data_IF_994913329010
#
_entry.id   IF_994913329010
#
_cell.length_a   1.000
_cell.length_b   1.000
_cell.length_c   1.000
_cell.angle_alpha   90.00
_cell.angle_beta   90.00
_cell.angle_gamma   90.00
#
_symmetry.space_group_name_H-M   'P 1'
#
loop_
_entity.id
_entity.type
_entity.pdbx_description
1 polymer ?
#
# COMPACT_ATOMS: atom_id res chain seq x y z
N UNK A 1 43.55 43.51 5.92
CA UNK A 1 43.93 41.88 5.04
C UNK A 1 43.47 40.45 6.04
N UNK A 2 44.07 40.79 7.28
CA UNK A 2 43.98 38.82 7.63
C UNK A 2 42.83 39.03 7.63
N UNK A 3 41.30 39.35 8.01
CA UNK A 3 39.92 39.19 8.17
C UNK A 3 39.40 38.99 7.15
N UNK A 4 39.79 39.23 5.63
CA UNK A 4 39.11 38.81 4.36
C UNK A 4 39.89 37.41 4.05
N UNK A 5 40.86 37.11 4.04
CA UNK A 5 41.37 35.82 4.02
C UNK A 5 40.63 34.36 4.70
N UNK A 6 40.49 34.65 5.92
CA UNK A 6 39.94 34.07 6.50
C UNK A 6 38.38 33.65 6.62
N UNK A 7 37.50 34.71 6.16
CA UNK A 7 36.41 34.83 5.48
C UNK A 7 36.02 33.62 4.28
N UNK A 8 37.10 33.81 3.35
CA UNK A 8 37.39 32.92 2.05
C UNK A 8 37.89 31.78 2.21
N UNK A 9 38.61 31.14 3.11
CA UNK A 9 38.81 30.06 4.20
C UNK A 9 37.58 29.22 4.40
N UNK A 10 36.76 30.14 5.25
CA UNK A 10 35.41 29.40 6.33
C UNK A 10 34.79 28.77 4.64
N UNK A 11 34.76 29.91 3.72
CA UNK A 11 33.77 29.72 2.63
C UNK A 11 34.02 28.47 1.63
N UNK A 12 35.11 28.36 1.36
CA UNK A 12 35.36 27.41 0.66
C UNK A 12 35.60 26.29 1.76
N UNK A 13 35.74 25.94 3.02
CA UNK A 13 35.43 25.10 3.13
C UNK A 13 34.21 24.01 3.79
N UNK A 14 33.31 25.32 3.96
CA UNK A 14 32.22 25.35 3.81
C UNK A 14 31.32 24.38 2.26
N UNK A 15 31.89 24.96 1.61
CA UNK A 15 31.84 24.60 -0.46
C UNK A 15 32.20 22.89 -0.17
N UNK A 16 33.76 22.62 0.27
CA UNK A 16 34.34 21.19 0.10
C UNK A 16 33.15 20.08 1.04
N UNK A 17 32.44 20.69 2.08
CA UNK A 17 31.54 19.23 2.93
C UNK A 17 30.13 18.98 1.74
N UNK A 18 30.07 19.64 1.39
CA UNK A 18 28.75 19.26 0.35
C UNK A 18 29.11 18.50 -0.98
N UNK A 19 30.49 18.30 -1.21
CA UNK A 19 30.84 17.35 -1.84
C UNK A 19 31.17 15.88 -1.11
N UNK A 20 30.81 15.13 -0.34
CA UNK A 20 31.03 14.32 0.72
C UNK A 20 29.86 14.06 1.36
N UNK A 21 28.87 13.21 0.48
CA UNK A 21 27.15 13.39 1.33
C UNK A 21 27.73 11.48 1.63
N UNK A 22 27.85 11.54 2.71
CA UNK A 22 28.43 9.79 3.03
C UNK A 22 26.92 9.35 2.73
N UNK A 23 27.76 7.77 2.19
CA UNK A 23 26.37 6.81 2.30
C UNK A 23 25.63 6.37 3.12
N UNK A 24 26.53 6.54 5.01
CA UNK A 24 25.26 7.10 5.88
C UNK A 24 24.03 7.73 5.86
N UNK A 25 23.83 8.68 5.29
CA UNK A 25 22.39 9.13 5.81
C UNK A 25 21.55 8.36 4.97
N UNK A 26 21.96 7.97 3.85
CA UNK A 26 21.03 6.88 3.18
C UNK A 26 20.65 5.53 4.23
N UNK A 27 21.41 5.13 4.89
CA UNK A 27 21.26 3.96 5.44
C UNK A 27 20.34 4.33 6.68
N UNK A 28 20.86 5.33 7.60
CA UNK A 28 19.96 6.12 8.85
C UNK A 28 18.55 6.47 8.29
N UNK A 29 18.52 6.93 7.14
CA UNK A 29 16.86 7.24 6.76
C UNK A 29 16.13 6.01 6.01
N UNK A 30 16.61 4.61 5.67
CA UNK A 30 16.19 3.44 5.51
C UNK A 30 16.04 2.59 6.56
N UNK A 31 16.78 2.18 7.51
CA UNK A 31 16.58 2.22 9.18
C UNK A 31 15.44 2.35 9.70
N UNK A 32 15.25 3.80 9.85
CA UNK A 32 13.98 4.44 10.31
C UNK A 32 12.75 4.23 9.28
N UNK A 33 12.62 4.38 8.04
CA UNK A 33 11.65 3.59 7.34
C UNK A 33 11.67 2.48 6.92
N UNK A 34 12.45 2.11 7.52
CA UNK A 34 12.21 0.47 7.54
C UNK A 34 11.50 -0.14 8.85
N UNK A 35 11.66 0.42 10.07
CA UNK A 35 11.19 0.55 11.11
C UNK A 35 9.48 1.05 11.38
N UNK A 36 9.24 2.16 10.47
CA UNK A 36 7.69 2.41 10.39
C UNK A 36 6.72 1.83 9.66
N UNK A 37 7.32 1.19 8.42
CA UNK A 37 6.55 0.42 7.56
C UNK A 37 6.11 -0.80 8.14
N UNK A 38 7.40 -1.70 8.91
CA UNK A 38 7.23 -2.57 9.73
C UNK A 38 6.45 -2.81 11.08
N UNK A 39 6.31 -1.51 11.60
CA UNK A 39 5.21 -1.71 12.85
C UNK A 39 3.90 -1.49 12.05
N UNK A 40 3.67 -0.61 11.01
CA UNK A 40 2.02 -0.63 10.58
C UNK A 40 1.45 -1.65 9.75
N UNK A 41 2.37 -2.52 9.40
CA UNK A 41 2.00 -3.87 8.76
C UNK A 41 2.42 -4.73 10.23
N UNK A 42 2.63 -4.84 11.12
CA UNK A 42 2.37 -5.44 12.92
C UNK A 42 1.49 -5.35 13.23
N UNK A 43 1.06 -4.23 12.84
CA UNK A 43 -0.46 -3.69 14.42
C UNK A 43 -1.71 -4.51 13.06
N UNK A 44 -1.81 -4.19 11.73
CA UNK A 44 -2.64 -4.88 10.88
C UNK A 44 -2.27 -6.35 11.28
N UNK A 45 -1.23 -7.14 11.06
CA UNK A 45 -1.30 -8.41 11.81
C UNK A 45 -1.81 -9.22 12.81
N UNK A 46 -1.31 -7.94 13.95
CA UNK A 46 -1.81 -8.83 15.49
C UNK A 46 -3.46 -8.17 15.26
N UNK A 47 -4.20 -7.43 14.91
CA UNK A 47 -5.40 -7.39 15.09
C UNK A 47 -5.87 -8.69 13.88
N UNK A 48 -5.52 -8.91 12.83
CA UNK A 48 -5.75 -10.58 11.90
C UNK A 48 -5.52 -11.58 13.10
N UNK A 49 -4.86 -11.62 13.55
CA UNK A 49 -3.74 -12.33 15.07
C UNK A 49 -5.43 -12.51 16.01
N UNK A 50 -5.51 -11.51 16.47
CA UNK A 50 -6.54 -11.70 17.48
C UNK A 50 -7.72 -11.90 16.94
N UNK A 51 -8.30 -11.28 15.74
CA UNK A 51 -9.67 -12.12 15.15
C UNK A 51 -9.52 -14.12 14.81
N UNK A 52 -8.40 -14.11 14.30
CA UNK A 52 -8.01 -15.37 14.11
C UNK A 52 -8.63 -16.20 15.75
N UNK A 53 -7.61 -15.85 16.90
CA UNK A 53 -7.88 -16.21 18.39
C UNK A 53 -9.11 -16.33 18.53
N UNK A 54 -10.07 -15.16 18.50
CA UNK A 54 -11.75 -15.11 18.78
C UNK A 54 -12.50 -15.91 17.87
N UNK A 55 -11.96 -16.32 16.54
CA UNK A 55 -12.68 -16.62 15.76
C UNK A 55 -12.70 -18.30 15.75
N UNK A 56 -11.71 -19.13 15.82
CA UNK A 56 -11.49 -20.54 16.73
C UNK A 56 -12.41 -20.58 17.43
N UNK A 57 -12.63 -20.51 18.41
CA UNK A 57 -13.69 -20.67 19.64
C UNK A 57 -14.88 -20.57 19.52
N UNK A 58 -15.41 -19.62 18.29
CA UNK A 58 -16.39 -19.30 18.39
C UNK A 58 -18.01 -20.63 18.07
N UNK A 59 -19.21 -20.76 18.49
CA UNK A 59 -19.52 -21.60 18.44
C UNK A 59 -21.07 -20.71 17.69
N UNK A 60 -21.10 -21.44 16.13
CA UNK A 60 -21.82 -20.58 15.25
C UNK A 60 -23.00 -21.07 14.86
N UNK A 61 -24.15 -21.00 15.34
CA UNK A 61 -25.41 -21.84 15.28
C UNK A 61 -26.07 -20.79 13.29
N UNK A 62 -25.32 -19.40 13.40
CA UNK A 62 -26.01 -18.61 12.09
C UNK A 62 -24.78 -17.89 11.64
N UNK A 63 -24.76 -17.29 10.38
CA UNK A 63 -24.09 -16.56 9.97
C UNK A 63 -24.64 -14.91 9.59
N UNK A 64 -24.19 -13.56 10.23
CA UNK A 64 -24.40 -12.37 10.43
C UNK A 64 -23.26 -11.33 9.64
N UNK A 65 -22.21 -11.64 10.02
CA UNK A 65 -20.98 -11.04 9.53
C UNK A 65 -20.28 -12.08 9.01
N UNK A 66 -18.57 -11.22 8.89
CA UNK A 66 -17.46 -11.59 8.36
C UNK A 66 -16.66 -12.21 9.73
N UNK A 67 -17.19 -12.22 10.32
CA UNK A 67 -16.56 -12.88 12.14
C UNK A 67 -16.87 -14.50 11.90
N UNK A 68 -18.18 -14.62 12.00
CA UNK A 68 -19.62 -15.93 11.79
C UNK A 68 -18.88 -16.39 10.76
N UNK A 69 -18.43 -15.64 9.22
CA UNK A 69 -18.28 -16.50 8.04
C UNK A 69 -16.87 -17.05 8.55
N UNK A 70 -15.87 -16.49 8.64
CA UNK A 70 -14.56 -16.94 8.94
C UNK A 70 -14.23 -17.78 10.03
N UNK A 71 -15.49 -17.70 11.19
CA UNK A 71 -15.46 -19.13 12.42
C UNK A 71 -15.92 -20.39 11.54
N UNK A 72 -16.85 -20.34 11.02
CA UNK A 72 -17.14 -21.68 10.23
C UNK A 72 -15.94 -21.96 9.19
N UNK A 73 -15.11 -21.15 8.66
CA UNK A 73 -14.17 -21.58 7.62
C UNK A 73 -12.94 -22.50 8.95
N UNK A 74 -12.34 -21.89 10.05
CA UNK A 74 -11.93 -22.45 10.80
C UNK A 74 -12.45 -24.12 11.12
N UNK A 75 -13.60 -23.42 11.76
CA UNK A 75 -14.42 -24.96 12.50
C UNK A 75 -14.33 -25.99 11.72
N UNK A 76 -14.25 -25.46 10.27
CA UNK A 76 -14.63 -26.60 9.06
C UNK A 76 -13.59 -26.66 7.97
N UNK A 77 -11.88 -26.62 8.70
CA UNK A 77 -10.55 -26.94 7.33
C UNK A 77 -10.54 -28.07 6.69
N UNK A 78 -11.16 -28.84 6.90
CA UNK A 78 -11.00 -30.13 6.26
C UNK A 78 -12.03 -30.37 5.12
N UNK A 79 -12.24 -28.75 5.05
CA UNK A 79 -13.49 -28.57 3.94
C UNK A 79 -12.83 -27.42 2.93
N UNK A 80 -12.11 -27.16 3.29
CA UNK A 80 -11.02 -25.81 2.74
C UNK A 80 -9.86 -26.48 2.15
N UNK A 81 -10.25 -25.99 0.76
CA UNK A 81 -8.77 -26.11 -0.27
C UNK A 81 -8.08 -25.53 -1.03
N UNK A 82 -6.50 -25.44 -0.38
CA UNK A 82 -5.95 -24.16 -1.48
C UNK A 82 -5.22 -24.23 -2.37
N UNK A 83 -5.63 -23.72 -3.51
CA UNK A 83 -4.99 -23.59 -4.97
C UNK A 83 -4.07 -23.10 -5.04
N UNK A 84 -3.72 -23.73 -6.40
CA UNK A 84 -1.88 -23.09 -6.94
C UNK A 84 -1.88 -21.72 -6.74
N UNK A 85 -2.61 -20.93 -7.15
CA UNK A 85 -2.71 -19.26 -6.85
C UNK A 85 -2.89 -18.68 -5.35
N UNK A 86 -2.76 -19.26 -4.36
CA UNK A 86 -2.61 -19.43 -3.15
C UNK A 86 -4.55 -19.32 -2.90
N UNK A 87 -4.90 -19.16 -3.57
CA UNK A 87 -6.69 -18.87 -3.75
C UNK A 87 -7.13 -20.00 -2.60
N UNK A 88 -8.68 -19.84 -1.95
CA UNK A 88 -9.48 -20.85 -1.43
C UNK A 88 -10.77 -21.78 -2.03
N UNK A 89 -10.79 -22.65 -2.00
CA UNK A 89 -12.32 -23.13 -3.12
C UNK A 89 -12.66 -24.05 -0.93
N UNK A 90 -14.00 -23.74 -0.91
CA UNK A 90 -14.50 -23.89 0.20
C UNK A 90 -15.85 -24.77 -0.10
N UNK A 91 -15.86 -26.28 0.30
CA UNK A 91 -17.27 -27.12 0.35
C UNK A 91 -18.42 -26.83 0.86
N UNK A 92 -18.83 -25.36 0.45
CA UNK A 92 -19.87 -24.64 1.29
C UNK A 92 -21.40 -25.71 0.58
N UNK A 93 -21.55 -26.07 0.00
CA UNK A 93 -22.52 -27.41 0.17
C UNK A 93 -22.79 -28.11 1.46
N UNK A 94 -21.68 -28.84 1.53
CA UNK A 94 -21.09 -29.90 3.22
C UNK A 94 -21.43 -28.93 4.25
N UNK A 95 -20.95 -27.95 4.10
CA UNK A 95 -21.12 -26.96 5.53
C UNK A 95 -22.57 -26.65 5.81
N UNK A 96 -23.07 -26.52 4.75
CA UNK A 96 -24.63 -25.99 4.72
C UNK A 96 -25.45 -27.04 5.07
N UNK A 97 -25.15 -28.18 4.90
CA UNK A 97 -25.80 -29.20 5.87
C UNK A 97 -25.61 -29.43 6.71
N UNK A 98 -24.29 -29.39 7.30
CA UNK A 98 -23.97 -29.47 8.48
C UNK A 98 -24.23 -28.70 9.72
N UNK A 99 -24.10 -27.43 9.31
CA UNK A 99 -25.59 -25.59 10.42
C UNK A 99 -26.49 -25.87 9.89
N UNK A 100 -27.24 -26.65 8.56
CA UNK A 100 -28.11 -26.09 8.23
C UNK A 100 -28.73 -24.75 8.11
N UNK A 101 -27.61 -24.03 7.33
CA UNK A 101 -27.48 -22.71 6.46
C UNK A 101 -28.63 -22.11 5.83
N UNK A 102 -29.44 -21.01 5.69
CA UNK A 102 -30.01 -20.81 4.92
C UNK A 102 -29.54 -19.95 3.44
N UNK A 103 -30.26 -19.64 2.74
CA UNK A 103 -29.86 -19.02 1.67
C UNK A 103 -29.19 -18.02 1.54
N UNK A 104 -29.28 -17.16 2.71
CA UNK A 104 -29.12 -15.55 3.05
C UNK A 104 -27.55 -15.66 3.29
N UNK A 105 -27.81 -17.16 4.82
CA UNK A 105 -26.26 -17.06 5.39
C UNK A 105 -25.24 -17.77 4.27
N UNK A 106 -25.45 -18.62 3.57
CA UNK A 106 -24.97 -18.69 2.05
C UNK A 106 -24.14 -17.64 1.59
N UNK A 107 -25.09 -17.01 1.12
CA UNK A 107 -24.87 -15.49 0.49
C UNK A 107 -23.85 -15.19 0.74
N UNK A 108 -23.91 -14.93 2.26
CA UNK A 108 -22.49 -14.19 3.48
C UNK A 108 -21.34 -15.11 3.42
N UNK A 109 -21.63 -16.60 3.66
CA UNK A 109 -20.55 -17.11 3.63
C UNK A 109 -19.55 -17.18 1.80
N UNK A 110 -20.37 -17.44 0.58
CA UNK A 110 -19.83 -16.82 -0.70
C UNK A 110 -18.87 -16.04 -1.02
N UNK A 111 -19.66 -14.22 -0.07
CA UNK A 111 -19.31 -13.19 -0.51
C UNK A 111 -18.34 -13.02 0.55
N UNK A 112 -17.94 -13.47 1.76
CA UNK A 112 -16.81 -13.32 2.59
C UNK A 112 -15.68 -14.18 1.94
N UNK A 113 -15.78 -15.22 0.91
CA UNK A 113 -14.95 -16.73 0.51
C UNK A 113 -13.70 -15.56 -0.38
N UNK A 114 -15.35 -15.41 -1.14
CA UNK A 114 -15.08 -13.98 -2.60
C UNK A 114 -13.98 -13.15 -2.33
N UNK A 115 -14.33 -12.30 -1.53
CA UNK A 115 -13.45 -11.35 -1.25
C UNK A 115 -12.27 -10.98 -0.71
N UNK A 116 -11.82 -12.55 0.54
CA UNK A 116 -10.90 -12.93 0.38
C UNK A 116 -9.91 -13.19 -0.62
N UNK A 117 -10.87 -13.83 -1.09
CA UNK A 117 -9.83 -14.22 -2.75
C UNK A 117 -9.28 -13.44 -3.79
N UNK A 118 -10.24 -12.59 -3.60
CA UNK A 118 -9.54 -10.77 -4.57
C UNK A 118 -8.46 -10.30 -3.57
N UNK A 119 -8.47 -10.22 -2.23
CA UNK A 119 -7.09 -9.71 -1.40
C UNK A 119 -6.37 -10.62 -1.76
N UNK A 120 -6.58 -11.59 -2.23
CA UNK A 120 -5.06 -13.01 -1.87
C UNK A 120 -4.81 -12.71 -3.34
N UNK A 121 -5.20 -12.72 -4.28
CA UNK A 121 -5.35 -12.85 -5.82
C UNK A 121 -4.63 -11.12 -5.86
N UNK A 122 -4.71 -10.15 -5.34
CA UNK A 122 -4.08 -8.62 -5.61
C UNK A 122 -2.63 -8.50 -4.52
N UNK A 123 -2.77 -9.41 -3.49
CA UNK A 123 -1.24 -9.91 -2.87
C UNK A 123 -1.80 -8.53 -1.69
N UNK A 124 -2.68 -8.12 -1.24
CA UNK A 124 -3.18 -7.68 -0.53
C UNK A 124 -3.34 -8.03 1.25
N UNK A 125 -3.88 -9.27 1.06
CA UNK A 125 -3.33 -10.04 1.92
C UNK A 125 -2.74 -11.84 1.81
N UNK A 126 -2.27 -12.40 2.80
CA UNK A 126 -2.15 -13.98 2.12
C UNK A 126 -2.72 -14.49 3.61
N UNK A 127 -2.89 -16.20 3.31
CA UNK A 127 -3.50 -16.71 4.30
C UNK A 127 -2.52 -18.47 4.51
N UNK A 128 -2.03 -18.65 5.88
CA UNK A 128 -1.41 -19.87 5.45
C UNK A 128 -2.65 -21.31 6.12
N UNK A 129 -1.91 -22.22 5.92
CA UNK A 129 -2.53 -23.62 6.07
C UNK A 129 -3.89 -23.68 6.92
N UNK A 130 -3.44 -22.90 8.22
CA UNK A 130 -4.72 -22.86 9.36
C UNK A 130 -5.69 -21.92 9.00
N UNK A 131 -5.72 -20.97 8.03
CA UNK A 131 -6.69 -20.00 7.31
C UNK A 131 -5.83 -18.59 7.95
N UNK A 132 -4.81 -18.56 9.22
CA UNK A 132 -4.78 -17.29 9.63
C UNK A 132 -4.13 -16.24 8.61
N UNK A 133 -4.98 -14.83 8.31
CA UNK A 133 -4.79 -13.99 7.60
C UNK A 133 -3.63 -13.03 8.48
N UNK A 134 -2.79 -12.69 7.43
CA UNK A 134 -1.87 -11.78 7.37
C UNK A 134 -1.85 -10.41 5.93
N UNK A 135 -1.48 -9.51 6.23
CA UNK A 135 -1.21 -8.53 5.65
C UNK A 135 0.00 -8.50 4.63
N UNK A 136 -0.10 -8.78 3.35
CA UNK A 136 1.27 -8.97 2.74
C UNK A 136 2.06 -7.57 2.68
N UNK A 137 3.22 -7.89 2.78
CA UNK A 137 4.56 -6.68 3.05
C UNK A 137 5.71 -7.01 2.30
N UNK A 138 7.25 -6.16 2.50
CA UNK A 138 7.82 -5.89 1.54
C UNK A 138 7.30 -6.59 -0.01
N UNK A 139 7.16 -6.09 -0.84
CA UNK A 139 7.00 -6.17 -2.30
C UNK A 139 7.89 -5.68 -2.52
N UNK A 140 8.66 -6.24 -3.08
CA UNK A 140 10.13 -5.42 -4.49
C UNK A 140 9.37 -5.85 -5.13
N UNK A 141 10.37 -4.95 -6.57
CA UNK A 141 10.20 -5.16 -7.95
C UNK A 141 11.48 -5.93 -8.23
N UNK A 142 11.03 -7.01 -8.89
CA UNK A 142 12.13 -7.85 -9.32
C UNK A 142 12.85 -7.72 -10.34
N UNK A 143 14.09 -6.98 -10.22
CA UNK A 143 14.88 -6.40 -11.68
C UNK A 143 14.31 -5.59 -12.50
N UNK A 144 15.09 -4.16 -12.18
CA UNK A 144 14.57 -3.24 -13.34
C UNK A 144 15.77 -3.21 -14.33
N UNK A 145 15.78 -3.60 -15.57
CA UNK A 145 15.98 -2.33 -16.64
C UNK A 145 15.74 -1.16 -16.90
N UNK A 146 16.79 -0.15 -16.76
CA UNK A 146 17.00 1.04 -17.01
C UNK A 146 15.81 1.45 -18.26
N UNK A 147 14.55 1.88 -18.16
CA UNK A 147 13.84 2.80 -18.97
C UNK A 147 14.84 3.36 -19.81
N UNK A 148 15.38 3.94 -21.24
CA UNK A 148 16.21 4.95 -22.01
C UNK A 148 15.09 5.66 -22.21
N UNK A 149 13.48 5.34 -22.88
CA UNK A 149 12.75 5.60 -23.66
C UNK A 149 12.58 7.30 -23.07
N UNK A 150 12.67 8.57 -23.79
CA UNK A 150 12.19 9.49 -23.71
C UNK A 150 10.88 10.22 -23.79
N UNK A 151 10.07 8.67 -24.04
CA UNK A 151 8.48 8.95 -23.85
C UNK A 151 7.85 8.20 -22.83
N UNK A 152 6.93 8.38 -22.54
CA UNK A 152 6.25 7.30 -21.79
C UNK A 152 4.58 8.00 -21.66
N UNK A 153 3.62 7.01 -20.95
CA UNK A 153 2.58 6.81 -20.51
C UNK A 153 2.07 6.57 -19.42
N UNK A 154 1.96 7.62 -18.51
CA UNK A 154 1.88 7.11 -17.10
C UNK A 154 -0.03 6.91 -16.82
N UNK A 155 -0.76 7.58 -17.42
CA UNK A 155 -2.34 7.39 -17.02
C UNK A 155 -3.05 6.38 -17.36
N UNK A 156 -2.67 5.01 -18.26
CA UNK A 156 -3.01 3.64 -18.39
C UNK A 156 -2.51 2.84 -17.40
N UNK A 157 -1.48 2.91 -16.83
CA UNK A 157 -0.90 2.07 -15.36
C UNK A 157 -2.02 2.97 -13.93
N UNK A 158 -1.62 4.58 -14.29
CA UNK A 158 -2.09 4.90 -12.67
C UNK A 158 -3.55 4.34 -12.82
N UNK A 159 -4.34 4.40 -13.89
CA UNK A 159 -6.09 3.80 -13.67
C UNK A 159 -5.80 2.41 -13.40
N UNK A 160 -5.24 1.44 -13.73
CA UNK A 160 -4.74 0.17 -13.39
C UNK A 160 -4.40 0.08 -11.67
N UNK A 161 -3.74 0.91 -11.37
CA UNK A 161 -3.78 0.63 -10.13
C UNK A 161 -4.45 1.64 -9.14
N UNK A 162 -5.39 2.61 -9.64
CA UNK A 162 -6.58 3.10 -8.94
C UNK A 162 -7.85 1.95 -8.88
N UNK A 163 -7.93 1.50 -9.90
CA UNK A 163 -8.90 0.27 -9.43
C UNK A 163 -8.89 -1.31 -8.60
N UNK A 164 -6.88 -1.29 -8.93
CA UNK A 164 -6.47 -2.47 -7.63
C UNK A 164 -6.92 -1.41 -6.25
N UNK A 165 -6.51 -0.77 -6.08
CA UNK A 165 -6.40 -0.18 -4.68
C UNK A 165 -8.13 0.03 -4.51
N UNK A 166 -9.06 0.38 -5.31
CA UNK A 166 -10.40 0.29 -5.22
C UNK A 166 -10.80 -0.99 -5.03
N UNK A 167 -10.72 -1.91 -5.34
CA UNK A 167 -11.03 -3.65 -4.92
C UNK A 167 -10.68 -3.59 -3.79
N UNK A 168 -9.22 -3.58 -3.32
CA UNK A 168 -8.56 -3.74 -2.35
C UNK A 168 -9.64 -3.19 -0.94
N UNK A 169 -9.94 -2.15 -1.13
CA UNK A 169 -10.90 -1.51 0.02
C UNK A 169 -12.16 -1.45 -0.33
N UNK A 170 -12.87 -1.80 -0.83
CA UNK A 170 -14.42 -2.66 -1.09
C UNK A 170 -14.40 -3.62 -0.83
N UNK A 171 -13.25 -4.93 -0.98
CA UNK A 171 -13.37 -6.44 -0.83
C UNK A 171 -12.33 -6.51 0.97
N UNK A 172 -12.62 -5.62 1.42
CA UNK A 172 -11.39 -5.78 2.73
C UNK A 172 -12.90 -6.28 3.98
N UNK A 173 -12.07 -7.21 4.67
CA UNK A 173 -12.87 -8.34 5.28
C UNK A 173 -12.79 -7.60 7.09
N UNK A 174 -13.86 -8.09 7.66
CA UNK A 174 -14.01 -7.19 9.48
C UNK A 174 -13.74 -6.27 9.44
N UNK A 175 -14.32 -5.10 8.86
CA UNK A 175 -14.58 -3.52 8.95
C UNK A 175 -13.03 -3.24 8.40
N UNK A 176 -12.47 -3.63 8.06
CA UNK A 176 -10.79 -3.28 8.00
C UNK A 176 -10.29 -2.47 6.84
N UNK A 177 -11.35 -2.32 5.97
CA UNK A 177 -11.19 -1.30 4.48
C UNK A 177 -10.09 0.06 4.42
N UNK A 178 -9.86 0.49 5.60
CA UNK A 178 -8.93 1.60 5.54
C UNK A 178 -7.78 1.06 5.64
N UNK A 179 -7.43 0.35 6.61
CA UNK A 179 -6.03 -0.60 7.60
C UNK A 179 -5.75 -1.20 5.83
N UNK A 180 -6.24 -2.19 5.32
CA UNK A 180 -5.95 -2.85 4.47
C UNK A 180 -5.61 -2.76 2.96
N UNK A 181 -6.16 -1.37 2.47
CA UNK A 181 -6.05 -0.24 1.60
C UNK A 181 -4.90 0.37 2.24
N UNK A 182 -4.74 0.99 2.88
CA UNK A 182 -3.52 1.97 3.26
C UNK A 182 -2.04 1.49 3.35
N UNK A 183 -1.95 -0.29 4.26
CA UNK A 183 -0.87 -1.22 4.17
C UNK A 183 -0.79 -1.47 2.71
N UNK A 184 -1.85 -2.17 1.48
CA UNK A 184 -1.59 -2.39 0.38
C UNK A 184 -1.01 -0.94 -0.83
N UNK A 185 -1.32 0.18 -0.29
CA UNK A 185 -1.12 1.55 -1.04
C UNK A 185 0.56 1.77 -0.45
N UNK A 186 0.71 1.59 0.45
CA UNK A 186 1.89 2.01 1.28
C UNK A 186 3.07 1.16 0.80
N UNK A 187 2.91 -0.41 0.81
CA UNK A 187 4.02 -1.59 0.79
C UNK A 187 4.35 -1.37 -0.92
N UNK A 188 3.25 -0.04 -1.67
CA UNK A 188 3.26 -0.32 -3.07
C UNK A 188 4.47 0.68 -3.81
N UNK A 189 4.13 2.47 -3.37
CA UNK A 189 4.42 3.46 -3.30
C UNK A 189 5.34 3.81 -2.36
N UNK A 190 6.01 2.51 -1.05
CA UNK A 190 7.50 3.38 -0.85
C UNK A 190 8.95 2.80 -2.00
N UNK A 191 9.81 3.97 -1.15
CA UNK A 191 11.00 3.53 -1.63
C UNK A 191 11.05 1.67 -2.06
N UNK A 192 11.89 1.30 -3.28
CA UNK A 192 11.83 0.35 -3.78
C UNK A 192 10.37 -0.78 -3.57
N UNK A 193 9.15 -0.13 -2.83
CA UNK A 193 8.10 -0.48 -3.59
C UNK A 193 7.69 -0.76 -5.03
N UNK A 194 6.82 -1.81 -5.62
CA UNK A 194 6.53 -1.76 -7.11
C UNK A 194 6.26 -0.53 -7.75
N UNK A 195 5.70 0.34 -7.07
CA UNK A 195 5.32 1.62 -7.61
C UNK A 195 6.02 2.86 -7.04
N UNK A 196 7.18 2.51 -6.89
CA UNK A 196 8.14 3.75 -6.24
C UNK A 196 8.92 4.10 -7.94
N UNK A 197 8.49 4.95 -8.81
CA UNK A 197 8.51 5.28 -9.95
C UNK A 197 9.50 6.46 -10.06
N UNK A 198 10.28 6.94 -8.73
CA UNK A 198 10.83 7.76 -8.37
C UNK A 198 12.01 6.94 -8.61
N UNK A 199 12.78 5.53 -8.09
CA UNK A 199 13.80 5.25 -8.15
C UNK A 199 13.92 4.59 -9.71
N UNK A 200 12.64 4.36 -10.59
CA UNK A 200 13.36 3.48 -11.46
C UNK A 200 13.37 4.70 -12.91
N UNK A 201 12.71 5.65 -12.82
CA UNK A 201 13.21 6.91 -13.28
C UNK A 201 13.77 7.99 -13.26
N UNK A 202 14.11 7.94 -11.95
CA UNK A 202 15.20 8.71 -11.78
C UNK A 202 14.40 10.49 -11.04
N UNK A 203 14.48 10.78 -9.73
CA UNK A 203 13.90 12.06 -9.52
C UNK A 203 14.44 13.17 -10.74
N UNK A 204 15.16 13.10 -11.24
CA UNK A 204 15.52 14.57 -12.13
C UNK A 204 15.47 14.23 -13.70
N UNK A 205 15.21 13.17 -13.85
CA UNK A 205 14.89 12.81 -15.72
C UNK A 205 13.80 13.17 -15.87
N UNK A 206 14.03 13.83 -17.17
CA UNK A 206 12.91 14.26 -18.07
C UNK A 206 12.40 13.56 -18.62
N UNK A 207 11.18 13.19 -19.30
CA UNK A 207 10.37 12.31 -19.95
C UNK A 207 9.21 13.18 -20.61
N UNK A 208 9.11 12.86 -21.85
CA UNK A 208 7.81 13.50 -22.25
C UNK A 208 6.71 12.13 -22.19
N UNK A 209 5.46 12.97 -21.22
CA UNK A 209 4.33 11.98 -20.75
C UNK A 209 3.25 12.12 -21.89
N UNK A 210 2.66 11.22 -22.94
CA UNK A 210 1.76 11.21 -23.77
C UNK A 210 0.60 11.38 -23.24
N UNK A 211 0.51 10.68 -22.12
CA UNK A 211 -1.09 11.06 -21.50
C UNK A 211 -1.41 12.02 -20.75
N UNK A 212 -0.40 12.37 -20.40
CA UNK A 212 -0.24 13.77 -19.32
C UNK A 212 -0.04 15.20 -20.69
N UNK A 213 0.53 14.65 -21.78
CA UNK A 213 0.88 15.63 -22.70
C UNK A 213 2.05 17.02 -22.48
N UNK A 214 3.13 16.53 -21.26
CA UNK A 214 3.88 17.16 -20.52
C UNK A 214 5.56 17.06 -20.81
N UNK A 215 5.85 17.65 -20.26
CA UNK A 215 7.28 17.09 -20.13
C UNK A 215 7.37 17.37 -18.37
N UNK A 216 7.39 16.30 -17.70
CA UNK A 216 7.86 16.20 -16.69
C UNK A 216 9.00 15.18 -16.15
N UNK A 217 9.33 15.31 -14.73
CA UNK A 217 10.57 14.47 -13.99
C UNK A 217 10.26 13.07 -13.78
N UNK A 218 11.03 12.28 -13.65
CA UNK A 218 10.34 11.02 -12.69
C UNK A 218 9.98 11.26 -11.58
N UNK A 219 10.34 12.40 -10.33
CA UNK A 219 9.54 12.58 -9.48
C UNK A 219 8.46 12.84 -9.53
N UNK A 220 7.96 13.70 -10.41
CA UNK A 220 6.72 14.27 -10.81
C UNK A 220 5.80 13.37 -10.99
N UNK A 221 6.00 12.32 -11.77
CA UNK A 221 5.82 11.22 -12.41
C UNK A 221 5.16 10.19 -11.48
N UNK A 222 5.84 10.19 -10.36
CA UNK A 222 6.08 9.24 -9.00
C UNK A 222 4.86 9.94 -7.86
N UNK A 223 4.93 11.41 -7.79
CA UNK A 223 3.93 12.48 -7.30
C UNK A 223 2.75 12.29 -7.44
N UNK A 224 2.65 12.34 -8.88
CA UNK A 224 1.37 12.56 -9.55
C UNK A 224 0.70 10.92 -9.82
N UNK A 225 1.37 9.96 -9.49
CA UNK A 225 0.69 8.71 -9.43
C UNK A 225 -0.01 7.88 -8.25
N UNK A 226 1.11 8.84 -7.33
CA UNK A 226 0.65 8.83 -5.78
C UNK A 226 -0.64 9.26 -5.28
N UNK A 227 -0.61 10.88 -6.13
CA UNK A 227 -2.42 11.51 -5.78
C UNK A 227 -3.42 10.71 -6.54
N UNK A 228 -2.88 10.11 -7.72
CA UNK A 228 -4.76 10.06 -8.94
C UNK A 228 -4.46 8.30 -7.91
N UNK A 229 -3.92 8.11 -7.87
CA UNK A 229 -4.04 6.45 -7.68
C UNK A 229 -4.52 6.30 -6.01
N UNK A 230 -4.15 7.14 -4.89
CA UNK A 230 -4.65 7.14 -3.99
C UNK A 230 -5.99 7.95 -3.50
N UNK A 231 -6.21 8.45 -4.78
CA UNK A 231 -7.79 9.34 -4.51
C UNK A 231 -8.90 8.37 -5.23
N UNK A 232 -8.76 7.17 -5.26
CA UNK A 232 -9.68 5.89 -5.43
C UNK A 232 -10.38 5.57 -4.27
N UNK A 233 -9.64 6.25 -2.84
CA UNK A 233 -9.87 5.41 -1.46
C UNK A 233 -9.70 6.62 -0.61
N UNK A 234 -8.95 7.93 -0.88
CA UNK A 234 -8.65 8.45 0.26
C UNK A 234 -8.77 10.14 -0.07
N UNK A 235 -8.72 10.98 0.42
CA UNK A 235 -9.41 12.09 0.56
C UNK A 235 -8.41 13.10 0.41
N UNK A 236 -8.27 14.38 -0.43
CA UNK A 236 -6.98 14.87 -0.46
C UNK A 236 -5.99 15.48 0.92
N UNK A 237 -6.97 15.55 1.90
CA UNK A 237 -6.40 15.80 3.57
C UNK A 237 -5.46 14.70 3.59
N UNK A 238 -5.94 13.64 3.65
CA UNK A 238 -5.02 12.32 3.77
C UNK A 238 -4.02 12.48 2.63
N UNK A 239 -4.13 12.56 1.47
CA UNK A 239 -3.12 12.21 0.82
C UNK A 239 -2.15 13.52 0.28
N UNK A 240 -2.30 14.11 1.06
CA UNK A 240 -1.07 15.68 1.19
C UNK A 240 -0.76 15.63 2.35
N UNK A 241 -1.15 15.13 3.49
CA UNK A 241 -0.73 14.63 4.50
C UNK A 241 -0.31 13.52 5.35
N UNK A 242 1.35 13.64 5.75
CA UNK A 242 1.79 12.18 6.70
C UNK A 242 1.41 11.97 7.73
N UNK A 243 0.57 12.94 8.47
CA UNK A 243 0.16 12.73 9.51
C UNK A 243 -1.92 12.06 9.15
N UNK A 244 -2.18 12.18 7.70
CA UNK A 244 -3.58 11.82 7.95
C UNK A 244 -3.41 10.34 7.36
N UNK A 245 -2.26 9.96 6.46
CA UNK A 245 -2.37 8.04 6.13
C UNK A 245 -1.94 7.33 7.09
N UNK A 246 -0.30 8.54 7.82
CA UNK A 246 -0.71 7.65 9.06
C UNK A 246 -1.97 7.72 10.38
N UNK A 247 -2.52 8.63 10.43
CA UNK A 247 -4.08 8.47 11.16
C UNK A 247 -5.27 7.09 11.02
N UNK A 248 -4.47 7.39 9.37
CA UNK A 248 -5.84 5.87 8.82
C UNK A 248 -5.20 4.81 8.68
N UNK A 249 -3.76 4.48 8.80
CA UNK A 249 -2.80 3.19 8.81
C UNK A 249 -2.16 2.76 10.54
N UNK A 250 -2.02 3.85 11.48
CA UNK A 250 -1.50 3.30 12.84
C UNK A 250 -2.42 4.36 13.38
N UNK A 251 -2.80 3.99 14.97
CA UNK A 251 -3.62 4.89 16.01
C UNK A 251 -1.94 5.62 16.31
N UNK A 252 -0.93 5.55 15.74
CA UNK A 252 -0.05 6.10 16.41
C UNK A 252 1.64 5.84 15.42
N UNK A 253 2.03 7.00 15.27
CA UNK A 253 3.66 7.10 14.59
C UNK A 253 4.50 6.63 14.19
N UNK A 254 5.25 6.57 13.05
CA UNK A 254 6.36 8.01 12.77
C UNK A 254 6.31 7.75 10.94
N UNK A 255 6.65 8.86 10.61
CA UNK A 255 6.25 9.65 9.18
C UNK A 255 7.54 9.94 8.38
N UNK A 256 8.65 8.93 8.66
CA UNK A 256 10.28 9.59 7.41
C UNK A 256 9.50 9.11 6.34
N UNK A 257 8.82 7.74 5.91
CA UNK A 257 8.84 8.21 4.59
C UNK A 257 7.41 8.89 3.71
N UNK A 258 6.61 9.78 4.45
CA UNK A 258 5.96 10.89 4.04
C UNK A 258 6.35 11.88 3.83
N UNK A 259 7.49 12.30 4.35
CA UNK A 259 8.34 13.63 4.75
C UNK A 259 8.89 13.67 3.08
N UNK A 260 8.90 12.33 2.30
CA UNK A 260 10.01 12.35 1.26
C UNK A 260 8.53 12.87 -0.18
N UNK A 261 7.23 12.62 0.12
CA UNK A 261 6.34 13.38 -0.80
C UNK A 261 5.71 14.62 -0.15
N UNK A 262 5.94 15.23 0.94
CA UNK A 262 5.43 16.61 1.45
C UNK A 262 6.52 17.14 1.87
N UNK A 263 7.95 17.35 1.54
CA UNK A 263 8.95 18.07 2.49
C UNK A 263 9.12 19.39 1.11
N UNK A 264 8.80 18.91 -0.33
CA UNK A 264 9.04 20.56 -1.15
C UNK A 264 7.14 20.78 -1.61
N UNK A 265 7.06 21.89 -1.53
CA UNK A 265 5.80 22.62 -2.34
C UNK A 265 5.30 21.94 -3.30
N UNK A 266 6.51 21.86 -4.54
CA UNK A 266 6.41 20.94 -5.70
C UNK A 266 5.91 19.71 -5.81
N UNK A 267 5.83 19.13 -4.47
CA UNK A 267 5.90 17.44 -4.67
C UNK A 267 4.01 17.33 -4.15
N UNK A 268 3.88 18.82 -3.40
CA UNK A 268 2.20 18.85 -3.02
C UNK A 268 1.82 19.37 -4.21
N UNK A 269 1.84 20.10 -5.37
CA UNK A 269 1.36 20.32 -6.47
C UNK A 269 1.32 19.08 -7.44
N UNK A 270 2.73 18.10 -7.47
CA UNK A 270 2.08 17.29 -8.30
C UNK A 270 0.89 15.73 -7.34
N UNK A 271 1.33 15.83 -6.26
CA UNK A 271 0.05 15.11 -5.98
C UNK A 271 -1.05 15.88 -5.97
N UNK A 272 -1.41 16.93 -5.82
CA UNK A 272 -2.75 17.61 -6.53
C UNK A 272 -3.05 17.89 -7.88
N UNK A 273 -2.07 17.70 -8.86
CA UNK A 273 -2.57 17.07 -10.23
C UNK A 273 -2.93 15.91 -10.60
N UNK A 274 -2.50 14.98 -10.23
CA UNK A 274 -2.89 13.37 -9.69
C UNK A 274 -4.09 13.49 -9.27
N UNK A 275 -4.43 13.88 -8.03
CA UNK A 275 -5.79 13.95 -7.24
C UNK A 275 -6.91 14.96 -8.18
N UNK A 276 -6.87 15.73 -8.70
CA UNK A 276 -7.55 16.73 -9.91
C UNK A 276 -7.63 15.52 -11.06
N UNK A 277 -7.02 15.39 -11.48
CA UNK A 277 -7.25 14.54 -12.89
C UNK A 277 -7.91 13.17 -12.71
N UNK A 278 -8.11 12.27 -11.43
CA UNK A 278 -8.41 11.37 -10.66
C UNK A 278 -10.08 11.91 -10.55
N UNK A 279 -10.47 13.06 -9.96
CA UNK A 279 -11.37 13.45 -9.97
C UNK A 279 -12.36 13.94 -10.97
N UNK A 280 -11.79 14.40 -12.11
CA UNK A 280 -12.29 14.60 -13.75
C UNK A 280 -12.35 13.41 -14.76
N UNK A 281 -12.52 12.30 -13.97
CA UNK A 281 -12.49 11.13 -14.32
C UNK A 281 -13.97 10.52 -13.94
N UNK A 282 -14.25 10.75 -12.80
CA UNK A 282 -14.93 9.95 -11.71
C UNK A 282 -15.98 10.93 -10.79
#
# INVERSE_FOLDING_TARGET
>A
MKGIIIKIINFVLAFLIVILIPFNQIVYANLAYNRDVKKISSDANAMFKEIYKQSQNKNISKIENDYDSYSVLLNNLENVIFKSDNTIFVNVEKISELYKFDSIELEKLNSFINRLNILIKLNAVKINSNLEISVVTNIQQENFFSIKAAVIDILPEARIHADELKKVYENAIFGTKHIVAGVYFTERVKSGGIWDYKTYLGTKTIYYDEGLRAHVSGETIGNFHYGYVGSAVFGPTTLKSAAGLVQIISGTSDISFWSSYFDDPRDTADIQWGIDTYNAEH
#
